data_IF_248276851573
#
_entry.id   IF_248276851573
#
_cell.length_a   1.000
_cell.length_b   1.000
_cell.length_c   1.000
_cell.angle_alpha   90.00
_cell.angle_beta   90.00
_cell.angle_gamma   90.00
#
_symmetry.space_group_name_H-M   'P 1'
#
loop_
_entity.id
_entity.type
_entity.pdbx_description
1 polymer ?
#
# COMPACT_ATOMS: atom_id res chain seq x y z
N UNK A 1 7.74 12.31 -31.82
CA UNK A 1 6.87 13.40 -31.38
C UNK A 1 6.51 13.10 -29.72
N UNK A 2 6.04 14.09 -28.83
CA UNK A 2 6.26 13.80 -26.96
C UNK A 2 5.26 14.77 -26.97
N UNK A 3 4.10 13.83 -25.62
CA UNK A 3 3.54 15.10 -24.87
C UNK A 3 3.68 15.31 -23.80
N UNK A 4 3.43 16.83 -23.21
CA UNK A 4 3.61 16.80 -21.65
C UNK A 4 2.24 16.60 -21.22
N UNK A 5 2.10 15.86 -20.13
CA UNK A 5 1.03 15.60 -19.40
C UNK A 5 1.26 16.56 -17.81
N UNK A 6 0.36 17.18 -17.17
CA UNK A 6 0.49 17.84 -15.82
C UNK A 6 0.29 16.42 -14.68
N UNK A 7 1.30 16.87 -13.57
CA UNK A 7 1.06 16.12 -12.52
C UNK A 7 0.02 16.57 -11.50
N UNK A 8 -0.72 15.97 -10.69
CA UNK A 8 -2.11 16.68 -9.60
C UNK A 8 -1.02 16.80 -8.66
N UNK A 9 0.17 16.78 -8.55
CA UNK A 9 0.80 17.66 -7.20
C UNK A 9 1.10 18.28 -7.20
N UNK A 10 1.32 19.57 -8.29
CA UNK A 10 2.15 20.59 -8.62
C UNK A 10 1.93 21.17 -9.87
N UNK A 11 3.37 22.12 -10.36
CA UNK A 11 3.68 22.73 -11.49
C UNK A 11 4.29 21.68 -13.05
N UNK A 12 4.60 20.39 -11.87
CA UNK A 12 5.33 19.23 -13.03
C UNK A 12 4.35 18.86 -13.59
N UNK A 13 5.17 18.62 -15.13
CA UNK A 13 4.35 17.41 -16.04
C UNK A 13 5.35 16.37 -16.44
N UNK A 14 5.22 15.63 -16.80
CA UNK A 14 5.69 13.90 -17.58
C UNK A 14 5.68 14.00 -18.60
N UNK A 15 6.82 13.68 -19.38
CA UNK A 15 6.66 13.96 -20.53
C UNK A 15 6.55 12.11 -21.29
N UNK A 16 5.64 12.12 -22.27
CA UNK A 16 5.44 10.40 -22.71
C UNK A 16 5.51 10.62 -24.34
N UNK A 17 5.64 9.46 -24.87
CA UNK A 17 5.23 9.53 -26.28
C UNK A 17 4.01 9.65 -26.32
N UNK A 18 3.62 10.05 -27.68
CA UNK A 18 2.06 10.94 -27.73
C UNK A 18 0.93 9.46 -27.81
N UNK A 19 1.37 8.45 -28.17
CA UNK A 19 0.42 6.99 -28.51
C UNK A 19 0.18 6.68 -27.28
N UNK A 20 1.10 6.67 -26.06
CA UNK A 20 1.09 6.64 -24.88
C UNK A 20 -0.24 7.40 -24.06
N UNK A 21 0.62 9.17 -24.67
CA UNK A 21 -0.41 10.17 -23.61
C UNK A 21 -1.81 10.13 -23.79
N UNK A 22 -1.99 9.81 -25.23
CA UNK A 22 -3.20 9.53 -25.58
C UNK A 22 -4.50 8.34 -24.86
N UNK A 23 -3.67 7.78 -24.16
CA UNK A 23 -4.34 7.00 -23.38
C UNK A 23 -4.33 6.97 -22.02
N UNK A 24 -3.88 7.71 -21.44
CA UNK A 24 -3.91 8.47 -20.31
C UNK A 24 -4.79 9.51 -19.72
N UNK A 25 -6.29 9.75 -20.87
CA UNK A 25 -7.23 10.65 -20.75
C UNK A 25 -8.02 10.14 -19.68
N UNK A 26 -7.83 10.54 -18.72
CA UNK A 26 -8.88 10.66 -17.89
C UNK A 26 -8.50 9.77 -16.21
N UNK A 27 -7.33 9.78 -16.07
CA UNK A 27 -6.40 9.14 -15.10
C UNK A 27 -5.91 10.80 -14.47
N UNK A 28 -5.76 10.54 -12.84
CA UNK A 28 -4.83 11.81 -12.42
C UNK A 28 -3.28 10.75 -12.02
N UNK A 29 -2.13 11.82 -12.65
CA UNK A 29 -0.98 11.34 -12.68
C UNK A 29 -0.64 12.03 -11.15
N UNK A 30 0.64 11.15 -10.71
CA UNK A 30 0.87 11.69 -9.35
C UNK A 30 2.54 10.96 -9.53
N UNK A 31 3.35 11.83 -8.88
CA UNK A 31 4.79 11.21 -8.40
C UNK A 31 4.59 10.59 -7.44
N UNK A 32 4.73 9.58 -7.35
CA UNK A 32 4.55 8.70 -6.14
C UNK A 32 5.77 7.89 -5.35
N UNK A 33 6.77 8.31 -4.68
CA UNK A 33 7.87 7.68 -4.27
C UNK A 33 8.77 7.35 -5.19
N UNK A 34 8.53 8.11 -6.07
CA UNK A 34 9.77 8.50 -7.18
C UNK A 34 9.21 7.23 -8.41
N UNK A 35 8.04 7.07 -8.58
CA UNK A 35 7.43 6.74 -9.90
C UNK A 35 6.14 7.08 -10.34
N UNK A 36 5.97 7.32 -11.30
CA UNK A 36 4.57 8.04 -11.98
C UNK A 36 3.74 7.15 -11.94
N UNK A 37 2.76 7.25 -10.65
CA UNK A 37 1.25 6.54 -10.52
C UNK A 37 0.36 7.18 -11.46
N UNK A 38 -0.62 6.34 -12.41
CA UNK A 38 -1.66 6.94 -12.66
C UNK A 38 -2.50 6.44 -11.80
N UNK A 39 -3.45 7.16 -11.54
CA UNK A 39 -4.85 6.68 -10.17
C UNK A 39 -5.94 7.18 -11.64
N UNK A 40 -7.08 5.89 -11.21
CA UNK A 40 -8.45 6.20 -11.69
C UNK A 40 -9.35 5.16 -11.00
N UNK A 41 -10.35 5.91 -10.55
CA UNK A 41 -11.38 4.78 -9.61
C UNK A 41 -10.44 3.83 -8.12
N UNK A 42 -9.36 4.65 -7.32
CA UNK A 42 -8.85 4.02 -6.83
C UNK A 42 -7.93 2.69 -7.07
N UNK A 43 -7.56 2.56 -8.43
CA UNK A 43 -6.61 2.08 -9.07
C UNK A 43 -4.90 2.79 -9.28
N UNK A 44 -3.92 1.98 -8.69
CA UNK A 44 -2.66 2.22 -9.20
C UNK A 44 -1.88 2.00 -9.98
N UNK A 45 -1.71 2.42 -11.09
CA UNK A 45 -0.86 2.09 -12.34
C UNK A 45 0.63 2.39 -11.97
N UNK A 46 1.69 1.98 -12.30
CA UNK A 46 3.32 2.03 -12.55
C UNK A 46 3.02 2.58 -13.83
N UNK A 47 3.49 3.57 -14.24
CA UNK A 47 3.56 3.87 -15.43
C UNK A 47 4.97 3.40 -15.71
N UNK A 48 5.56 3.28 -15.14
CA UNK A 48 7.31 2.88 -15.83
C UNK A 48 7.12 1.49 -16.61
N UNK A 49 6.41 0.28 -15.35
CA UNK A 49 6.52 -0.95 -15.91
C UNK A 49 5.37 -1.13 -16.76
N UNK A 50 4.47 -0.33 -17.20
CA UNK A 50 4.02 -0.66 -17.78
C UNK A 50 4.30 -0.51 -18.98
N UNK A 51 4.71 0.87 -19.52
CA UNK A 51 5.63 1.54 -20.54
C UNK A 51 6.19 0.55 -21.42
N UNK A 52 7.68 0.09 -20.67
CA UNK A 52 8.37 -0.36 -20.55
C UNK A 52 8.98 -2.01 -20.29
N UNK A 53 7.71 -2.70 -19.49
CA UNK A 53 8.00 -3.68 -18.78
C UNK A 53 8.43 -3.88 -17.53
N UNK A 54 8.47 -5.64 -16.99
CA UNK A 54 9.04 -5.76 -15.84
C UNK A 54 10.36 -5.29 -15.17
N UNK A 55 10.50 -4.59 -13.85
CA UNK A 55 12.13 -3.97 -13.83
C UNK A 55 12.60 -2.74 -14.51
N UNK A 56 11.29 -1.73 -15.04
CA UNK A 56 11.74 -0.82 -15.63
C UNK A 56 12.36 0.49 -15.07
N UNK A 57 13.35 1.12 -15.82
CA UNK A 57 13.65 2.45 -14.68
C UNK A 57 14.15 3.52 -16.12
N UNK A 58 14.50 4.52 -15.36
CA UNK A 58 14.34 6.13 -16.34
C UNK A 58 16.50 6.06 -16.12
N UNK A 59 16.74 6.36 -17.75
CA UNK A 59 18.06 6.24 -17.92
C UNK A 59 19.16 7.19 -17.56
N UNK A 60 18.13 8.57 -17.25
CA UNK A 60 19.16 9.46 -16.76
C UNK A 60 18.46 9.83 -15.44
N UNK A 61 17.49 9.08 -14.51
CA UNK A 61 17.20 9.02 -13.09
C UNK A 61 16.27 10.37 -13.07
N UNK A 62 15.62 10.77 -14.31
CA UNK A 62 14.30 11.70 -13.94
C UNK A 62 13.61 10.76 -14.25
N UNK A 63 12.11 10.90 -13.12
CA UNK A 63 11.17 10.44 -13.18
C UNK A 63 10.23 10.72 -13.78
N UNK A 64 9.87 12.33 -14.58
CA UNK A 64 9.51 12.76 -15.45
C UNK A 64 9.39 12.73 -16.66
N UNK A 65 10.56 11.69 -16.88
CA UNK A 65 10.42 11.18 -18.76
C UNK A 65 10.32 9.86 -18.46
N UNK A 66 9.11 9.74 -19.14
CA UNK A 66 8.48 8.23 -19.54
C UNK A 66 8.49 8.30 -21.58
N UNK A 67 9.12 8.90 -21.81
CA UNK A 67 9.52 8.44 -23.11
C UNK A 67 9.96 7.11 -23.35
N UNK A 68 9.21 6.17 -23.96
CA UNK A 68 10.40 4.73 -24.44
C UNK A 68 12.12 4.78 -24.56
N UNK A 69 12.09 6.15 -25.41
CA UNK A 69 14.14 5.95 -25.31
C UNK A 69 14.74 6.22 -24.27
N UNK A 70 13.84 7.07 -23.18
CA UNK A 70 14.29 6.70 -21.47
C UNK A 70 14.35 6.07 -21.01
N UNK A 71 13.47 4.84 -21.21
CA UNK A 71 12.95 3.62 -20.82
C UNK A 71 13.97 2.55 -20.71
N UNK A 72 14.58 1.77 -19.69
CA UNK A 72 15.02 0.76 -19.84
C UNK A 72 14.25 -0.42 -19.06
N UNK A 73 14.60 -1.60 -19.00
CA UNK A 73 14.87 -2.98 -17.97
C UNK A 73 15.57 -3.87 -17.72
N UNK A 74 15.64 -3.99 -16.57
CA UNK A 74 16.87 -4.54 -15.94
C UNK A 74 16.39 -5.72 -15.60
N UNK A 75 17.70 -6.15 -16.18
CA UNK A 75 17.30 -8.09 -16.44
C UNK A 75 18.29 -8.79 -15.22
N UNK A 76 17.76 -9.92 -14.89
CA UNK A 76 18.63 -10.87 -13.63
C UNK A 76 18.40 -12.11 -14.17
N UNK A 77 19.42 -12.98 -13.93
CA UNK A 77 19.18 -14.43 -14.87
C UNK A 77 19.73 -15.15 -13.17
N UNK A 78 18.94 -15.96 -13.28
CA UNK A 78 18.13 -16.96 -12.09
C UNK A 78 19.65 -17.89 -12.25
N UNK A 79 20.17 -18.01 -10.89
CA UNK A 79 22.00 -19.05 -11.40
C UNK A 79 22.86 -18.66 -11.71
N UNK A 80 22.60 -17.22 -12.42
CA UNK A 80 23.57 -16.57 -12.72
C UNK A 80 24.90 -15.86 -11.93
N UNK A 81 25.70 -15.20 -12.25
CA UNK A 81 27.06 -14.42 -11.48
C UNK A 81 26.14 -13.45 -10.49
N UNK A 82 24.91 -13.20 -10.57
CA UNK A 82 24.26 -12.09 -9.99
C UNK A 82 24.85 -10.56 -10.22
N UNK A 83 24.43 -10.45 -11.41
CA UNK A 83 24.83 -9.01 -12.25
C UNK A 83 23.57 -8.79 -12.64
N UNK A 84 23.10 -7.20 -12.39
CA UNK A 84 22.06 -6.46 -13.63
C UNK A 84 22.40 -6.62 -15.10
N UNK A 85 21.69 -6.89 -15.65
CA UNK A 85 22.05 -6.06 -17.31
C UNK A 85 21.04 -5.33 -17.56
N UNK A 86 21.22 -4.36 -17.81
CA UNK A 86 20.33 -3.07 -19.00
C UNK A 86 19.67 -3.56 -20.18
N UNK A 87 18.73 -3.51 -20.43
CA UNK A 87 18.41 -3.68 -22.29
C UNK A 87 17.49 -2.77 -22.12
N UNK A 88 17.00 -2.33 -23.44
CA UNK A 88 15.99 -1.81 -23.94
C UNK A 88 14.76 -2.19 -23.69
N UNK A 89 13.79 -1.47 -23.43
CA UNK A 89 12.34 -1.25 -23.06
C UNK A 89 11.86 -2.24 -24.03
N UNK A 90 10.96 -3.58 -22.96
CA UNK A 90 10.21 -4.52 -23.98
C UNK A 90 8.59 -3.79 -24.03
N UNK A 91 8.39 -2.62 -24.91
CA UNK A 91 7.01 -2.33 -25.34
C UNK A 91 6.32 -3.14 -25.40
N UNK A 92 5.08 -3.38 -24.96
CA UNK A 92 4.01 -4.00 -25.61
C UNK A 92 2.63 -3.37 -25.65
N UNK A 93 2.63 -2.77 -26.33
CA UNK A 93 1.51 -1.71 -26.64
C UNK A 93 -0.02 -2.57 -26.56
N UNK A 94 0.28 -3.52 -26.56
CA UNK A 94 -1.41 -4.47 -26.84
C UNK A 94 -1.17 -4.49 -24.75
N UNK A 95 -0.24 -4.98 -24.25
CA UNK A 95 -0.48 -5.10 -22.79
C UNK A 95 -0.60 -3.52 -22.64
N UNK A 96 -0.12 -2.57 -22.71
CA UNK A 96 -0.25 -1.35 -22.44
C UNK A 96 -2.03 -0.61 -23.01
N UNK A 97 -2.43 -1.17 -23.94
CA UNK A 97 -4.04 -0.90 -24.22
C UNK A 97 -4.90 -1.98 -23.49
N UNK A 98 -4.66 -2.57 -23.13
CA UNK A 98 -5.57 -4.19 -22.29
C UNK A 98 -5.65 -3.29 -20.42
N UNK A 99 -4.50 -2.88 -20.40
CA UNK A 99 -3.91 -2.78 -18.75
C UNK A 99 -4.95 -1.16 -18.67
N UNK A 100 -5.13 -0.51 -19.51
CA UNK A 100 -5.39 1.25 -19.42
C UNK A 100 -6.96 0.89 -19.98
N UNK A 101 -7.13 0.14 -20.80
CA UNK A 101 -8.83 -0.24 -21.18
C UNK A 101 -9.14 -1.28 -19.83
N UNK A 102 -8.47 -2.19 -19.34
CA UNK A 102 -9.39 -2.81 -18.15
C UNK A 102 -9.41 -2.39 -16.97
N UNK A 103 -8.61 -0.94 -16.80
CA UNK A 103 -8.60 -0.05 -15.46
C UNK A 103 -9.87 0.49 -15.98
N UNK A 104 -10.68 0.81 -17.58
CA UNK A 104 -11.81 1.71 -17.50
C UNK A 104 -12.91 0.45 -17.55
N UNK A 105 -12.69 -0.36 -18.25
CA UNK A 105 -14.17 -1.40 -18.04
C UNK A 105 -14.63 -1.98 -17.15
N UNK A 106 -13.91 -1.98 -15.79
CA UNK A 106 -14.74 -2.25 -14.66
C UNK A 106 -15.89 -0.84 -14.59
N UNK A 107 -15.90 -0.03 -14.97
CA UNK A 107 -17.32 0.76 -14.93
C UNK A 107 -17.56 0.60 -17.03
N UNK A 108 -18.73 0.27 -17.08
CA UNK A 108 -19.37 0.67 -18.28
C UNK A 108 -19.14 1.98 -18.45
N UNK A 109 -19.00 2.96 -19.62
CA UNK A 109 -19.02 4.02 -20.14
C UNK A 109 -20.09 4.52 -19.27
N UNK A 110 -19.85 5.94 -18.41
CA UNK A 110 -20.88 6.79 -17.59
C UNK A 110 -21.23 7.55 -18.57
N UNK A 111 -22.64 7.27 -18.64
CA UNK A 111 -24.23 7.37 -19.48
C UNK A 111 -24.36 8.79 -19.59
N UNK A 112 -23.89 9.70 -20.48
CA UNK A 112 -24.15 11.23 -20.00
C UNK A 112 -25.34 11.47 -19.24
N UNK A 113 -25.55 11.79 -18.17
CA UNK A 113 -26.51 11.90 -17.82
C UNK A 113 -27.39 10.71 -16.40
N UNK A 114 -26.06 9.84 -15.69
CA UNK A 114 -26.42 8.95 -14.58
C UNK A 114 -26.22 10.34 -13.65
N UNK A 115 -27.50 10.49 -12.75
CA UNK A 115 -27.18 11.57 -11.48
C UNK A 115 -26.46 10.81 -10.61
N UNK A 116 -25.11 11.40 -10.44
CA UNK A 116 -24.12 11.91 -9.13
C UNK A 116 -25.16 11.20 -7.75
N UNK A 117 -25.13 9.69 -6.99
CA UNK A 117 -25.60 9.71 -5.99
C UNK A 117 -25.74 11.02 -5.25
N UNK A 118 -26.74 11.46 -4.46
CA UNK A 118 -26.86 12.45 -3.83
C UNK A 118 -26.08 12.27 -2.63
N UNK A 119 -25.02 13.52 -2.64
CA UNK A 119 -23.67 13.29 -1.60
C UNK A 119 -24.14 12.64 -0.27
N UNK A 120 -24.06 11.58 -0.28
CA UNK A 120 -24.19 10.87 1.65
C UNK A 120 -23.25 11.24 2.49
N UNK A 121 -23.48 12.50 3.17
CA UNK A 121 -22.58 12.46 4.44
C UNK A 121 -22.49 11.53 5.49
N UNK A 122 -21.65 11.37 6.09
CA UNK A 122 -21.91 10.53 7.46
C UNK A 122 -21.64 11.50 8.87
N UNK A 123 -21.91 11.08 9.29
CA UNK A 123 -21.61 11.98 10.66
C UNK A 123 -22.10 11.31 12.15
N UNK A 124 -21.25 11.20 13.13
CA UNK A 124 -21.95 10.12 14.17
C UNK A 124 -22.89 11.00 15.18
N UNK A 125 -23.46 12.08 15.41
CA UNK A 125 -24.35 12.96 15.49
C UNK A 125 -24.29 13.97 14.61
N UNK A 126 -25.95 14.54 14.96
CA UNK A 126 -26.42 15.70 14.24
C UNK A 126 -25.53 16.95 14.52
N UNK A 127 -25.13 17.13 15.54
CA UNK A 127 -24.35 18.18 16.06
C UNK A 127 -23.15 18.44 15.67
N UNK A 128 -22.33 17.35 14.78
CA UNK A 128 -20.80 17.29 14.73
C UNK A 128 -20.22 18.16 13.79
N UNK A 129 -19.16 19.07 14.37
CA UNK A 129 -18.95 20.23 13.10
C UNK A 129 -18.62 19.63 11.74
N UNK A 130 -17.91 18.51 11.96
CA UNK A 130 -17.28 18.23 10.45
C UNK A 130 -18.08 16.37 10.01
N UNK A 131 -18.42 16.02 8.96
CA UNK A 131 -18.92 15.06 8.25
C UNK A 131 -17.93 14.00 7.32
N UNK A 132 -18.08 13.33 7.43
CA UNK A 132 -17.41 12.30 6.71
C UNK A 132 -18.28 12.46 5.07
N UNK A 133 -17.14 12.44 3.89
CA UNK A 133 -17.48 12.46 2.49
C UNK A 133 -16.77 11.71 2.01
N UNK A 134 -17.10 10.88 0.90
CA UNK A 134 -16.25 10.31 0.32
C UNK A 134 -15.31 10.68 -0.47
N UNK A 135 -14.10 10.05 -0.98
CA UNK A 135 -12.84 11.36 -1.96
C UNK A 135 -13.49 11.81 -3.34
N UNK A 136 -14.82 10.75 -4.12
CA UNK A 136 -14.51 11.46 -5.44
C UNK A 136 -15.95 12.52 -5.23
N UNK A 137 -17.00 12.60 -4.04
CA UNK A 137 -17.72 13.58 -3.77
C UNK A 137 -16.79 14.98 -2.70
N UNK A 138 -16.00 14.66 -2.70
CA UNK A 138 -15.19 15.81 -1.68
C UNK A 138 -14.26 16.86 -2.45
N UNK A 139 -14.57 16.22 -4.25
CA UNK A 139 -13.56 17.11 -5.14
C UNK A 139 -13.95 18.43 -4.81
N UNK A 140 -14.97 18.86 -5.39
CA UNK A 140 -15.32 20.49 -5.08
C UNK A 140 -15.74 21.11 -3.33
N UNK A 141 -15.76 20.68 -2.72
CA UNK A 141 -15.73 20.82 -1.37
C UNK A 141 -14.70 21.03 -0.43
N UNK A 142 -14.48 22.11 0.56
CA UNK A 142 -13.30 22.10 1.37
C UNK A 142 -13.11 20.86 2.50
N UNK A 143 -12.34 20.48 2.14
CA UNK A 143 -12.15 18.95 3.38
C UNK A 143 -10.77 19.14 3.76
N UNK A 144 -10.75 17.94 4.57
CA UNK A 144 -9.58 18.21 5.69
C UNK A 144 -9.27 16.17 4.75
N UNK A 145 -8.24 15.81 3.92
CA UNK A 145 -7.80 14.32 4.05
C UNK A 145 -7.01 13.90 4.96
N UNK A 146 -7.73 12.81 5.01
CA UNK A 146 -7.55 11.80 6.47
C UNK A 146 -6.97 10.14 5.93
N UNK A 147 -6.09 10.11 6.22
CA UNK A 147 -5.23 8.88 6.02
C UNK A 147 -5.73 8.52 4.23
N UNK A 148 -4.95 9.84 3.27
CA UNK A 148 -5.86 9.34 1.62
C UNK A 148 -4.65 10.24 1.08
N UNK A 149 -4.81 10.01 -0.54
CA UNK A 149 -4.26 11.47 -1.00
C UNK A 149 -5.31 12.66 -0.57
N UNK A 150 -4.51 13.68 -1.59
CA UNK A 150 -5.31 15.24 -1.18
C UNK A 150 -6.16 15.42 -2.83
N UNK A 151 -7.34 15.87 -3.05
CA UNK A 151 -7.89 16.71 -4.36
C UNK A 151 -7.67 18.02 -4.17
N UNK A 152 -8.65 18.56 -5.22
CA UNK A 152 -8.09 20.26 -5.63
C UNK A 152 -9.01 20.86 -4.47
N UNK A 153 -9.50 20.61 -3.64
CA UNK A 153 -10.54 20.97 -2.51
C UNK A 153 -9.57 20.98 -1.11
N UNK A 154 -8.93 20.27 -1.47
CA UNK A 154 -8.01 19.72 0.38
C UNK A 154 -7.51 21.02 0.82
N UNK A 155 -8.07 21.50 2.26
CA UNK A 155 -7.28 22.45 2.58
C UNK A 155 -5.92 21.60 3.70
N UNK A 156 -6.25 21.24 4.23
CA UNK A 156 -5.07 20.07 4.88
C UNK A 156 -5.56 18.63 4.64
N UNK A 157 -4.09 18.40 4.64
CA UNK A 157 -3.56 16.87 4.53
C UNK A 157 -3.21 16.13 5.87
N UNK A 158 -3.87 14.61 6.22
CA UNK A 158 -2.94 14.48 7.95
C UNK A 158 -3.02 12.92 7.44
N UNK A 159 -2.11 12.75 6.56
CA UNK A 159 -1.54 11.12 5.90
C UNK A 159 0.24 11.09 5.89
N UNK A 160 0.33 9.63 6.31
CA UNK A 160 1.93 9.52 6.04
C UNK A 160 1.84 8.61 4.61
N UNK A 161 1.02 9.05 3.76
CA UNK A 161 1.17 8.55 2.20
C UNK A 161 2.52 9.21 1.46
N UNK A 162 2.62 8.34 0.41
CA UNK A 162 4.11 9.08 -0.27
C UNK A 162 3.54 10.39 -0.60
N UNK A 163 4.05 11.31 -0.50
CA UNK A 163 3.96 12.64 -1.63
C UNK A 163 3.16 13.51 -0.76
N UNK A 164 2.60 12.92 0.49
CA UNK A 164 1.04 13.94 1.31
C UNK A 164 1.91 15.21 1.72
N UNK A 165 0.73 16.19 1.76
CA UNK A 165 1.03 17.63 2.25
C UNK A 165 0.65 17.66 3.91
N UNK A 166 1.12 16.71 4.42
CA UNK A 166 0.69 16.72 6.13
C UNK A 166 1.98 17.92 6.93
N UNK A 167 1.50 19.00 7.16
CA UNK A 167 2.19 19.74 7.85
C UNK A 167 3.44 19.42 8.73
N UNK A 168 4.56 19.65 8.48
CA UNK A 168 5.66 19.16 9.44
C UNK A 168 5.37 18.84 10.91
N UNK A 169 4.93 19.70 11.39
CA UNK A 169 4.51 19.60 12.78
C UNK A 169 3.11 18.41 13.24
N UNK A 170 2.99 18.01 12.29
CA UNK A 170 1.38 17.02 12.17
C UNK A 170 2.43 15.56 11.76
N UNK A 171 3.32 15.61 10.81
CA UNK A 171 3.85 14.47 10.74
C UNK A 171 3.76 13.74 11.67
N UNK A 172 3.38 12.11 11.28
CA UNK A 172 3.75 10.67 12.54
C UNK A 172 3.62 9.50 11.47
N UNK A 173 4.35 8.62 11.87
CA UNK A 173 4.22 7.24 11.12
C UNK A 173 2.67 6.75 11.02
N UNK A 174 1.76 7.35 11.60
CA UNK A 174 0.09 6.87 10.77
C UNK A 174 -0.48 8.22 11.02
N UNK A 175 -1.31 8.00 10.06
CA UNK A 175 -2.52 9.25 9.76
C UNK A 175 -3.14 9.63 11.04
N UNK A 176 -3.56 8.10 11.47
CA UNK A 176 -4.11 8.87 12.85
C UNK A 176 -3.41 8.99 13.78
N UNK A 177 -2.05 8.73 13.67
CA UNK A 177 -1.22 9.71 15.18
C UNK A 177 -1.50 11.35 14.47
N UNK A 178 -1.11 11.71 13.21
CA UNK A 178 -1.00 13.07 12.37
C UNK A 178 -2.37 13.69 12.84
N UNK A 179 -3.36 13.67 12.99
CA UNK A 179 -4.71 13.69 13.34
C UNK A 179 -5.04 13.55 14.49
N UNK A 180 -4.53 13.02 15.62
CA UNK A 180 -4.41 13.60 17.28
C UNK A 180 -3.50 14.37 17.28
N UNK A 181 -2.87 14.53 16.77
CA UNK A 181 -1.98 16.21 16.86
C UNK A 181 -2.37 17.30 16.73
N UNK A 182 -3.09 17.01 15.43
CA UNK A 182 -3.52 18.26 14.44
C UNK A 182 -5.01 18.95 15.91
N UNK A 183 -5.88 17.64 15.83
CA UNK A 183 -6.82 18.03 16.56
C UNK A 183 -6.46 18.11 18.23
N UNK A 184 -5.86 17.73 18.88
CA UNK A 184 -4.98 18.22 20.16
C UNK A 184 -4.59 19.97 20.05
N UNK A 185 -3.98 20.74 19.43
CA UNK A 185 -4.33 21.97 19.15
C UNK A 185 -5.52 22.41 19.02
N UNK A 186 -6.76 22.09 18.73
CA UNK A 186 -7.85 22.80 18.68
C UNK A 186 -7.76 23.85 17.57
N UNK A 187 -7.36 23.60 16.43
CA UNK A 187 -7.26 24.20 15.53
C UNK A 187 -8.32 24.66 14.80
N UNK A 188 -9.21 25.59 14.16
CA UNK A 188 -10.45 25.64 13.60
C UNK A 188 -10.30 26.43 12.40
N UNK A 189 -11.23 26.14 11.31
CA UNK A 189 -10.90 26.75 10.07
C UNK A 189 -12.40 26.41 9.73
N UNK A 190 -13.06 27.51 9.66
CA UNK A 190 -14.56 27.86 10.10
C UNK A 190 -14.92 27.84 8.33
N UNK A 191 -14.26 27.22 7.32
CA UNK A 191 -14.94 26.85 6.24
C UNK A 191 -14.50 25.50 5.46
N UNK A 192 -14.18 24.97 6.36
CA UNK A 192 -14.01 23.70 6.50
C UNK A 192 -14.93 22.72 7.42
N UNK A 193 -16.13 22.03 6.38
CA UNK A 193 -16.96 21.28 7.23
C UNK A 193 -17.30 19.76 6.63
N UNK A 194 -15.97 19.31 6.60
CA UNK A 194 -16.58 18.02 5.69
C UNK A 194 -14.83 16.97 5.95
N UNK A 195 -14.78 16.04 5.86
CA UNK A 195 -13.48 15.09 5.70
C UNK A 195 -13.61 14.23 4.38
N UNK A 196 -12.12 13.65 4.25
CA UNK A 196 -12.54 12.71 3.09
C UNK A 196 -11.00 11.62 3.77
N UNK A 197 -11.59 10.19 2.54
CA UNK A 197 -10.29 9.13 2.39
C UNK A 197 -10.71 8.99 1.39
N UNK A 198 -9.89 8.35 0.54
CA UNK A 198 -10.23 7.25 -0.76
C UNK A 198 -10.51 6.06 -0.73
N UNK A 199 -9.91 5.50 0.38
CA UNK A 199 -10.04 3.97 0.78
C UNK A 199 -11.04 3.58 2.18
N UNK A 200 -10.81 2.75 3.05
CA UNK A 200 -11.27 1.87 4.36
C UNK A 200 -10.49 1.10 4.66
N UNK A 201 -9.74 1.40 5.76
CA UNK A 201 -8.92 0.56 6.57
C UNK A 201 -9.07 1.30 8.22
N UNK A 202 -8.49 0.64 9.20
CA UNK A 202 -7.99 0.99 10.63
C UNK A 202 -7.65 2.08 10.73
N UNK A 203 -6.54 2.44 10.26
CA UNK A 203 -5.74 3.91 10.31
C UNK A 203 -7.06 4.76 9.72
N UNK A 204 -7.83 4.95 8.51
CA UNK A 204 -8.52 6.04 8.64
C UNK A 204 -9.94 5.97 8.83
N UNK A 205 -10.24 4.71 9.09
CA UNK A 205 -11.64 4.89 10.62
C UNK A 205 -10.77 5.59 11.57
N UNK A 206 -10.07 5.28 12.10
CA UNK A 206 -9.47 5.75 13.26
C UNK A 206 -9.09 7.49 12.92
N UNK A 207 -8.67 7.74 11.69
CA UNK A 207 -8.33 9.10 11.49
C UNK A 207 -9.41 9.97 11.40
N UNK A 208 -10.43 9.35 10.86
CA UNK A 208 -12.34 9.64 10.45
C UNK A 208 -12.44 10.57 12.29
N UNK A 209 -12.29 8.69 12.50
CA UNK A 209 -13.19 9.40 14.23
C UNK A 209 -12.08 10.15 15.06
N UNK A 210 -11.17 10.45 14.67
CA UNK A 210 -10.66 11.50 15.61
C UNK A 210 -11.01 13.01 15.43
N UNK A 211 -11.19 13.24 14.03
CA UNK A 211 -11.75 14.73 13.52
C UNK A 211 -13.43 14.84 13.67
N UNK A 212 -14.44 13.59 13.65
CA UNK A 212 -15.71 13.59 13.91
C UNK A 212 -15.79 13.64 15.75
N UNK A 213 -14.97 13.11 16.70
CA UNK A 213 -15.14 13.43 17.93
C UNK A 213 -13.89 13.75 18.82
N UNK A 214 -13.44 14.60 18.22
CA UNK A 214 -11.88 14.78 18.74
C UNK A 214 -12.04 14.65 20.68
N UNK A 215 -12.73 15.01 21.59
CA UNK A 215 -12.64 15.04 22.56
C UNK A 215 -12.26 13.60 23.25
N UNK A 216 -13.43 12.90 22.78
CA UNK A 216 -13.39 11.62 23.08
C UNK A 216 -11.91 10.43 22.24
N UNK A 217 -12.13 10.69 20.93
CA UNK A 217 -10.41 10.33 20.51
C UNK A 217 -9.09 10.35 21.35
N UNK A 218 -9.09 11.55 22.21
CA UNK A 218 -8.24 12.33 22.29
C UNK A 218 -7.91 11.34 24.30
N UNK A 219 -9.36 11.02 24.97
CA UNK A 219 -9.72 10.40 26.22
C UNK A 219 -9.24 9.17 25.55
N UNK A 220 -9.06 8.15 24.20
CA UNK A 220 -8.96 7.14 23.74
C UNK A 220 -7.70 6.66 23.58
N UNK A 221 -6.63 8.06 22.93
CA UNK A 221 -5.25 8.15 22.33
C UNK A 221 -4.83 6.92 22.19
N UNK A 222 -4.22 6.31 23.06
CA UNK A 222 -3.29 5.50 23.21
C UNK A 222 -3.68 4.06 22.38
N UNK A 223 -5.32 3.66 22.59
CA UNK A 223 -5.97 2.92 22.14
C UNK A 223 -6.03 2.91 20.31
N UNK A 224 -6.85 4.23 20.05
CA UNK A 224 -6.46 4.43 18.53
C UNK A 224 -4.93 4.54 17.88
N UNK A 225 -3.90 4.69 18.18
CA UNK A 225 -2.87 4.43 17.94
C UNK A 225 -2.24 2.94 18.09
N UNK A 226 -3.11 2.36 18.44
CA UNK A 226 -2.27 0.82 18.21
C UNK A 226 -3.51 0.35 17.54
N UNK A 227 -4.55 0.65 17.28
CA UNK A 227 -5.59 0.06 16.51
C UNK A 227 -4.82 0.54 14.93
N UNK A 228 -4.60 1.64 14.76
CA UNK A 228 -4.12 1.82 13.40
C UNK A 228 -2.90 1.37 13.64
N UNK A 229 -2.08 1.23 14.13
CA UNK A 229 -0.64 0.17 13.77
C UNK A 229 -1.08 -0.87 13.80
N UNK A 230 -2.02 -1.72 13.81
CA UNK A 230 -2.53 -3.26 13.88
C UNK A 230 -3.22 -3.07 12.25
N UNK A 231 -4.23 -1.86 12.36
CA UNK A 231 -4.38 -1.90 10.61
C UNK A 231 -3.25 -2.03 9.60
N UNK A 232 -2.32 -0.83 9.67
CA UNK A 232 -1.36 -1.14 8.87
C UNK A 232 -0.26 -1.79 8.73
N UNK A 233 0.09 -1.97 9.85
CA UNK A 233 1.45 -2.45 10.27
C UNK A 233 1.56 -3.82 11.01
N UNK A 234 0.13 -4.35 11.16
CA UNK A 234 -0.68 -5.50 11.41
C UNK A 234 0.48 -6.36 12.33
N UNK A 235 0.94 -4.65 13.27
CA UNK A 235 1.78 -5.56 14.49
C UNK A 235 1.36 -4.89 15.96
N UNK A 236 1.82 -5.28 17.11
CA UNK A 236 1.72 -4.28 18.39
C UNK A 236 2.02 -5.46 19.06
N UNK A 237 2.02 -5.08 20.60
CA UNK A 237 1.93 -6.12 21.12
C UNK A 237 0.65 -5.72 22.32
N UNK A 238 -0.11 -5.46 22.54
CA UNK A 238 -1.53 -4.82 22.88
C UNK A 238 -2.47 -6.06 22.36
N UNK A 239 -2.77 -7.36 23.68
CA UNK A 239 -3.98 -8.01 23.40
C UNK A 239 -5.30 -7.40 22.92
N UNK A 240 -5.40 -5.89 23.61
CA UNK A 240 -6.86 -5.79 24.04
C UNK A 240 -6.62 -4.96 22.45
N UNK A 241 -5.79 -4.21 21.93
CA UNK A 241 -5.91 -3.04 20.72
C UNK A 241 -5.96 -4.58 19.95
N UNK A 242 -5.32 -5.60 19.56
CA UNK A 242 -5.35 -6.63 18.77
C UNK A 242 -6.67 -7.29 18.60
N UNK A 243 -7.89 -7.16 19.35
CA UNK A 243 -9.02 -7.67 19.78
C UNK A 243 -10.00 -6.69 19.21
N UNK A 244 -9.46 -5.53 19.73
CA UNK A 244 -10.55 -4.55 19.15
C UNK A 244 -10.81 -4.38 17.58
N UNK A 245 -9.07 -4.80 16.85
CA UNK A 245 -8.95 -4.50 15.29
C UNK A 245 -9.50 -5.94 14.94
N UNK A 246 -9.18 -6.99 15.06
CA UNK A 246 -10.02 -7.75 14.67
C UNK A 246 -11.65 -7.87 15.38
N UNK A 247 -11.77 -7.30 16.27
CA UNK A 247 -13.24 -7.05 16.47
C UNK A 247 -13.99 -6.22 15.08
N UNK A 248 -13.40 -5.01 15.01
CA UNK A 248 -13.83 -4.03 13.97
C UNK A 248 -13.68 -4.82 12.48
N UNK A 249 -12.52 -5.69 11.62
CA UNK A 249 -12.52 -6.09 10.58
C UNK A 249 -13.82 -6.87 10.70
N UNK A 250 -14.14 -7.79 11.87
CA UNK A 250 -15.44 -8.65 11.37
C UNK A 250 -16.57 -8.05 11.81
N UNK A 251 -16.62 -6.80 11.91
CA UNK A 251 -17.86 -5.43 11.99
C UNK A 251 -17.69 -5.12 10.08
N UNK A 252 -16.58 -4.73 9.80
CA UNK A 252 -16.46 -4.27 8.45
C UNK A 252 -16.40 -5.67 7.12
N UNK A 253 -16.25 -6.69 7.35
CA UNK A 253 -16.30 -7.81 6.66
C UNK A 253 -17.76 -8.07 6.69
N UNK A 254 -18.72 -8.22 7.96
CA UNK A 254 -19.58 -8.41 8.03
C UNK A 254 -20.79 -7.17 7.17
N UNK A 255 -20.46 -5.94 7.04
CA UNK A 255 -21.36 -4.90 6.49
C UNK A 255 -20.66 -5.16 5.10
N UNK A 256 -20.11 -5.09 4.65
CA UNK A 256 -19.23 -5.46 2.84
C UNK A 256 -20.32 -6.67 2.23
N UNK A 257 -20.28 -7.87 3.14
CA UNK A 257 -21.40 -8.69 2.61
C UNK A 257 -22.40 -8.27 2.83
N UNK A 258 -23.05 -7.70 3.04
CA UNK A 258 -24.70 -6.93 3.70
C UNK A 258 -24.70 -6.20 2.35
N UNK A 259 -23.58 -5.21 2.09
CA UNK A 259 -23.77 -4.26 0.81
C UNK A 259 -23.65 -4.88 -0.73
N UNK A 260 -23.02 -5.98 -0.67
CA UNK A 260 -22.61 -6.89 -2.01
C UNK A 260 -21.73 -6.18 -2.29
N UNK A 261 -22.00 -6.22 -4.04
CA UNK A 261 -20.77 -6.07 -5.07
C UNK A 261 -21.71 -4.87 -5.43
N UNK A 262 -21.07 -3.77 -4.55
CA UNK A 262 -21.41 -2.36 -4.68
C UNK A 262 -20.88 -2.16 -6.64
N UNK A 263 -21.90 -1.13 -7.27
CA UNK A 263 -21.54 -0.52 -8.18
C UNK A 263 -20.35 0.64 -8.09
N UNK A 264 -20.38 1.09 -7.22
CA UNK A 264 -20.14 2.27 -6.88
C UNK A 264 -19.07 1.97 -5.31
N UNK A 265 -17.99 2.27 -5.81
CA UNK A 265 -16.78 2.53 -4.39
C UNK A 265 -17.10 3.38 -2.99
N UNK A 266 -16.97 4.74 -3.78
CA UNK A 266 -17.63 5.50 -2.52
C UNK A 266 -18.60 5.64 -1.99
N UNK A 267 -19.73 5.22 -2.67
CA UNK A 267 -20.75 4.40 -1.65
C UNK A 267 -20.81 3.17 -0.73
N UNK A 268 -19.79 2.32 -1.26
CA UNK A 268 -19.37 1.24 -0.08
C UNK A 268 -18.56 1.80 0.60
N UNK A 269 -17.77 2.49 0.83
CA UNK A 269 -16.89 3.33 1.50
C UNK A 269 -17.82 4.32 2.56
N UNK A 270 -18.81 4.78 2.02
CA UNK A 270 -19.64 5.67 3.08
C UNK A 270 -20.22 4.96 4.11
N UNK A 271 -20.84 3.65 3.37
CA UNK A 271 -21.68 2.50 4.03
C UNK A 271 -21.01 2.34 5.03
N UNK A 272 -19.31 1.81 4.74
CA UNK A 272 -18.80 1.23 5.87
C UNK A 272 -18.37 2.16 7.18
N UNK A 273 -17.91 3.78 6.73
CA UNK A 273 -17.97 4.26 7.30
C UNK A 273 -19.03 4.71 8.50
N UNK A 274 -20.54 4.80 8.16
CA UNK A 274 -21.91 4.46 8.46
C UNK A 274 -21.93 3.83 9.30
N UNK A 275 -21.48 2.51 9.67
CA UNK A 275 -21.31 1.51 10.49
C UNK A 275 -20.51 0.95 11.21
N UNK A 276 -19.46 1.55 10.92
CA UNK A 276 -18.20 1.35 12.15
C UNK A 276 -18.35 2.10 12.87
N UNK A 277 -18.22 3.84 11.86
CA UNK A 277 -17.52 5.44 13.56
C UNK A 277 -18.88 4.76 14.55
N UNK A 278 -20.26 4.73 14.78
CA UNK A 278 -20.85 4.24 16.42
C UNK A 278 -19.74 3.12 16.90
N UNK A 279 -19.87 1.87 16.24
CA UNK A 279 -19.39 0.82 16.38
C UNK A 279 -18.05 0.69 17.39
N UNK A 280 -17.27 1.88 16.50
CA UNK A 280 -15.77 2.22 17.24
C UNK A 280 -16.11 3.17 18.73
N UNK A 281 -16.87 4.12 18.61
CA UNK A 281 -17.57 4.42 19.89
C UNK A 281 -17.51 3.91 20.82
N UNK A 282 -18.58 2.45 20.61
CA UNK A 282 -18.96 1.74 21.57
C UNK A 282 -18.09 0.91 22.26
N UNK A 283 -17.24 0.57 21.40
CA UNK A 283 -16.10 -0.40 21.21
C UNK A 283 -14.69 0.28 21.83
N UNK A 284 -14.87 1.15 21.91
CA UNK A 284 -13.55 2.25 22.92
C UNK A 284 -13.91 2.76 23.95
N UNK A 285 -15.36 2.69 24.19
CA UNK A 285 -15.76 2.71 25.92
C UNK A 285 -16.47 1.60 26.36
N UNK A 286 -16.14 0.30 25.65
CA UNK A 286 -16.14 -1.37 26.41
C UNK A 286 -14.66 -1.40 27.01
N UNK A 287 -15.21 -2.34 27.90
CA UNK A 287 -13.77 -2.76 29.04
C UNK A 287 -12.98 -3.70 27.86
N UNK A 288 -14.10 -4.68 27.35
CA UNK A 288 -13.62 -5.55 25.98
C UNK A 288 -14.80 -5.70 24.63
N UNK A 289 -14.34 -6.26 23.34
CA UNK A 289 -15.05 -6.14 22.36
C UNK A 289 -16.05 -7.63 22.83
N UNK A 290 -17.22 -7.31 22.25
CA UNK A 290 -17.66 -8.71 22.68
C UNK A 290 -16.95 -10.29 21.69
N UNK A 291 -16.79 -11.38 22.40
CA UNK A 291 -15.37 -12.29 22.26
C UNK A 291 -15.61 -12.87 20.82
N UNK A 292 -17.29 -12.87 20.38
CA UNK A 292 -17.80 -13.50 18.91
C UNK A 292 -17.27 -12.78 17.93
N UNK A 293 -16.77 -11.36 18.20
CA UNK A 293 -16.12 -10.58 17.13
C UNK A 293 -14.71 -11.06 16.51
N UNK A 294 -14.11 -11.52 17.78
CA UNK A 294 -12.43 -11.83 17.66
C UNK A 294 -11.88 -12.59 17.62
N UNK A 295 -12.82 -13.51 18.38
CA UNK A 295 -12.42 -15.10 19.25
C UNK A 295 -11.28 -16.13 17.75
N UNK A 296 -12.16 -15.98 16.46
CA UNK A 296 -11.72 -17.28 15.61
C UNK A 296 -10.40 -16.20 15.01
N UNK A 297 -10.19 -14.78 14.96
CA UNK A 297 -8.99 -14.18 14.22
C UNK A 297 -7.69 -14.26 15.43
N UNK A 298 -8.18 -14.32 16.25
CA UNK A 298 -7.37 -14.49 17.63
C UNK A 298 -6.75 -15.58 18.20
N UNK A 299 -7.45 -17.07 17.75
CA UNK A 299 -7.22 -18.27 17.87
C UNK A 299 -6.18 -18.42 16.40
N UNK A 300 -6.88 -18.10 15.28
CA UNK A 300 -5.83 -17.70 14.06
C UNK A 300 -4.58 -17.36 14.04
N UNK A 301 -4.34 -16.37 14.65
CA UNK A 301 -3.06 -15.34 15.08
C UNK A 301 -2.35 -16.21 15.94
N UNK A 302 -3.10 -17.10 17.24
CA UNK A 302 -2.17 -17.60 18.60
C UNK A 302 -2.00 -19.05 17.66
N UNK A 303 -2.40 -19.79 16.43
CA UNK A 303 -1.96 -20.74 16.02
C UNK A 303 -0.64 -20.47 15.00
N UNK A 304 -0.52 -19.55 14.38
CA UNK A 304 0.28 -19.02 13.71
C UNK A 304 1.18 -18.73 14.57
N UNK A 305 1.41 -17.80 15.90
CA UNK A 305 2.52 -17.93 16.97
C UNK A 305 3.11 -18.83 17.47
N UNK A 306 2.51 -20.16 17.90
CA UNK A 306 2.25 -21.99 17.76
C UNK A 306 3.00 -22.25 16.83
N UNK A 307 2.96 -21.79 15.48
CA UNK A 307 3.83 -22.59 14.21
C UNK A 307 5.43 -21.64 14.51
N UNK A 308 5.53 -20.53 14.61
CA UNK A 308 6.38 -19.79 14.39
C UNK A 308 7.58 -20.21 15.92
N UNK A 309 7.22 -20.38 16.69
CA UNK A 309 7.47 -21.22 18.35
C UNK A 309 7.82 -22.33 17.89
N UNK A 310 7.71 -23.40 17.21
CA UNK A 310 8.09 -24.31 16.96
C UNK A 310 9.43 -24.80 16.68
N UNK A 311 10.09 -25.35 17.64
CA UNK A 311 11.49 -25.87 17.76
C UNK A 311 12.39 -26.05 15.84
N UNK A 312 11.32 -26.69 14.80
CA UNK A 312 11.85 -26.70 13.84
C UNK A 312 11.81 -25.22 13.26
N UNK A 313 10.91 -24.19 13.58
CA UNK A 313 11.06 -23.06 13.02
C UNK A 313 11.86 -22.10 13.21
N UNK A 314 12.54 -21.58 11.89
CA UNK A 314 14.13 -20.63 12.00
C UNK A 314 13.79 -19.51 11.49
N UNK A 315 14.48 -18.03 11.93
CA UNK A 315 14.50 -17.31 11.68
C UNK A 315 15.67 -16.33 11.60
N UNK A 316 16.18 -16.29 10.22
CA UNK A 316 17.39 -15.95 9.86
C UNK A 316 16.87 -14.15 9.14
N UNK A 317 18.69 -13.67 9.86
CA UNK A 317 17.88 -12.23 9.40
C UNK A 317 19.45 -11.24 8.62
N UNK A 318 19.15 -10.37 7.88
CA UNK A 318 20.04 -10.01 6.82
C UNK A 318 19.51 -8.02 6.93
N UNK A 319 19.94 -7.48 7.83
CA UNK A 319 19.83 -6.77 8.44
C UNK A 319 20.01 -5.43 6.79
N UNK A 320 21.66 -5.83 6.46
CA UNK A 320 22.16 -5.04 4.69
C UNK A 320 20.92 -5.20 3.89
N UNK A 321 20.86 -6.23 3.94
CA UNK A 321 19.63 -6.19 2.84
C UNK A 321 18.10 -5.76 2.74
N UNK A 322 18.19 -5.65 3.92
CA UNK A 322 16.67 -5.50 4.47
C UNK A 322 15.52 -6.53 4.57
N UNK A 323 16.26 -7.81 4.66
CA UNK A 323 15.72 -9.21 4.43
C UNK A 323 15.65 -10.24 5.87
N UNK A 324 14.15 -10.39 6.43
CA UNK A 324 14.02 -11.54 7.36
C UNK A 324 13.48 -12.47 6.54
N UNK A 325 13.99 -14.17 6.80
CA UNK A 325 13.69 -15.04 6.12
C UNK A 325 13.10 -16.10 7.09
N UNK A 326 11.91 -16.37 6.83
CA UNK A 326 11.44 -17.26 7.92
C UNK A 326 11.73 -18.82 7.50
N UNK A 327 11.58 -19.65 8.44
CA UNK A 327 11.46 -21.66 7.78
C UNK A 327 10.69 -21.92 8.41
N UNK A 328 9.79 -22.24 7.97
CA UNK A 328 8.68 -22.88 8.68
C UNK A 328 8.39 -24.15 8.93
N UNK A 329 8.06 -24.99 10.00
CA UNK A 329 8.03 -26.62 10.06
C UNK A 329 7.13 -27.03 9.26
N UNK A 330 7.44 -28.25 8.94
CA UNK A 330 6.66 -29.22 8.23
C UNK A 330 5.41 -29.47 8.63
N UNK A 331 4.11 -28.62 8.30
CA UNK A 331 2.71 -28.54 8.55
C UNK A 331 1.79 -29.26 7.82
N UNK A 332 0.84 -30.02 7.52
CA UNK A 332 0.22 -30.17 6.19
C UNK A 332 -0.58 -28.83 6.03
N UNK A 333 -1.33 -28.20 6.99
CA UNK A 333 -2.03 -27.12 6.64
C UNK A 333 -1.39 -25.84 5.52
N UNK A 334 -0.02 -25.70 5.56
CA UNK A 334 0.79 -24.82 5.05
C UNK A 334 0.73 -25.47 3.06
N UNK A 335 1.26 -26.32 3.09
CA UNK A 335 0.77 -27.09 1.78
C UNK A 335 -0.37 -26.51 0.66
N UNK A 336 -1.59 -26.46 1.00
CA UNK A 336 -2.57 -25.51 0.30
C UNK A 336 -2.36 -24.08 0.53
N UNK A 337 -1.34 -23.70 1.44
CA UNK A 337 -1.48 -22.34 1.24
C UNK A 337 -0.52 -21.60 0.84
N UNK A 338 -0.15 -21.89 -0.26
CA UNK A 338 1.36 -21.82 -1.50
C UNK A 338 0.73 -19.97 -1.74
N UNK A 339 -0.30 -20.17 -2.68
CA UNK A 339 -1.08 -19.38 -3.72
C UNK A 339 -1.48 -17.96 -2.48
N UNK A 340 -1.96 -18.46 -1.37
CA UNK A 340 -2.33 -16.92 -0.21
C UNK A 340 -1.22 -16.65 0.32
N UNK A 341 -0.87 -14.95 0.71
CA UNK A 341 -0.63 -13.96 1.72
C UNK A 341 -0.21 -15.05 2.53
N UNK A 342 0.97 -14.95 2.67
CA UNK A 342 1.25 -15.13 3.99
C UNK A 342 1.34 -16.81 4.29
N UNK A 343 1.31 -17.67 2.85
CA UNK A 343 0.63 -18.67 3.69
C UNK A 343 -0.69 -19.13 4.37
N UNK A 344 -1.23 -18.01 3.94
CA UNK A 344 -2.77 -18.25 4.80
C UNK A 344 -2.85 -17.95 6.42
N UNK A 345 -1.67 -17.58 6.97
CA UNK A 345 -1.04 -17.74 8.45
C UNK A 345 -1.51 -15.78 8.61
N UNK A 346 -1.26 -15.45 10.19
CA UNK A 346 -1.54 -14.22 10.77
C UNK A 346 -0.04 -13.55 9.78
N UNK A 347 0.12 -12.68 9.66
CA UNK A 347 0.70 -11.25 9.43
C UNK A 347 1.64 -10.88 10.30
N UNK A 348 0.82 -10.61 11.69
CA UNK A 348 0.92 -10.05 12.74
C UNK A 348 2.19 -11.13 13.87
N UNK A 349 1.99 -12.24 13.48
CA UNK A 349 3.45 -13.49 14.00
C UNK A 349 4.70 -12.76 13.32
N UNK A 350 4.75 -12.67 12.37
CA UNK A 350 5.92 -12.26 11.13
C UNK A 350 6.69 -11.00 11.69
N UNK A 351 5.31 -10.18 11.37
CA UNK A 351 5.84 -8.44 11.83
C UNK A 351 6.02 -8.15 13.21
N UNK A 352 5.92 -9.02 14.34
CA UNK A 352 5.92 -8.50 15.47
C UNK A 352 8.14 -9.23 15.72
N UNK A 353 7.97 -10.08 15.15
CA UNK A 353 9.59 -10.82 15.29
C UNK A 353 10.80 -10.07 14.49
N UNK A 354 10.75 -9.30 14.17
CA UNK A 354 11.77 -8.58 12.72
C UNK A 354 11.53 -6.89 12.87
N UNK A 355 12.41 -6.23 13.21
CA UNK A 355 11.86 -4.78 12.46
C UNK A 355 11.91 -4.71 10.94
N UNK A 356 12.53 -5.48 10.30
CA UNK A 356 12.84 -5.90 8.86
C UNK A 356 11.81 -5.78 7.81
N UNK A 357 11.77 -4.90 6.57
CA UNK A 357 10.62 -4.42 5.68
C UNK A 357 10.06 -5.82 4.57
N UNK A 358 11.32 -6.66 4.34
CA UNK A 358 11.04 -7.60 3.56
C UNK A 358 11.02 -9.12 4.29
N UNK A 359 10.24 -9.97 3.86
CA UNK A 359 10.15 -10.81 4.73
C UNK A 359 9.92 -12.09 3.26
N UNK A 360 10.82 -13.14 3.41
CA UNK A 360 10.88 -14.31 2.80
C UNK A 360 10.27 -15.58 3.79
N UNK A 361 9.12 -16.33 3.30
CA UNK A 361 8.45 -17.34 4.30
C UNK A 361 9.05 -18.77 3.39
N UNK A 362 9.58 -19.60 3.71
CA UNK A 362 9.56 -21.04 3.29
C UNK A 362 9.05 -22.00 3.96
N UNK A 363 8.30 -22.78 3.20
CA UNK A 363 7.09 -23.97 3.96
C UNK A 363 7.05 -25.02 3.04
N UNK A 364 7.34 -26.00 3.21
CA UNK A 364 7.14 -27.14 2.10
C UNK A 364 7.68 -27.00 0.36
N UNK A 365 8.90 -26.65 0.83
CA UNK A 365 9.45 -26.42 -0.52
C UNK A 365 9.14 -25.39 -1.13
N UNK A 366 8.37 -24.46 -0.89
CA UNK A 366 7.66 -22.94 -1.53
C UNK A 366 8.08 -21.93 -0.64
N UNK A 367 8.35 -20.95 -1.66
CA UNK A 367 8.60 -19.83 -0.91
C UNK A 367 7.91 -18.43 -1.71
N UNK A 368 7.29 -17.73 -0.26
CA UNK A 368 6.48 -16.31 -0.65
C UNK A 368 7.51 -15.53 -0.24
N UNK A 369 7.87 -14.14 -0.79
CA UNK A 369 8.05 -13.25 -0.35
C UNK A 369 7.09 -11.38 -0.26
N UNK A 370 7.01 -11.26 0.86
CA UNK A 370 6.30 -10.11 1.27
C UNK A 370 6.90 -8.65 1.17
N UNK A 371 6.35 -7.53 0.66
CA UNK A 371 7.23 -6.25 1.24
C UNK A 371 6.38 -5.90 2.04
N UNK A 372 6.78 -5.31 2.95
CA UNK A 372 5.81 -4.63 4.51
C UNK A 372 5.33 -2.85 4.25
N UNK A 373 3.95 -2.94 4.89
CA UNK A 373 3.65 -1.46 4.45
C UNK A 373 4.60 -0.63 4.85
N UNK A 374 5.47 -0.72 5.68
CA UNK A 374 6.07 0.14 6.45
C UNK A 374 6.98 0.48 5.51
N UNK A 375 7.73 0.00 4.48
CA UNK A 375 8.15 0.38 3.53
C UNK A 375 7.71 1.03 2.21
N UNK A 376 6.20 1.46 2.01
CA UNK A 376 5.65 2.02 1.17
C UNK A 376 5.46 3.21 1.36
N UNK A 377 5.38 3.74 2.77
CA UNK A 377 4.81 5.10 3.72
C UNK A 377 5.86 5.79 3.95
N UNK A 378 5.77 7.34 3.70
CA UNK A 378 6.79 8.43 4.67
C UNK A 378 6.62 7.49 5.87
N UNK A 379 7.97 7.99 6.31
CA UNK A 379 8.19 7.46 8.07
C UNK A 379 8.76 8.39 8.64
N UNK A 380 8.18 9.08 10.38
CA UNK A 380 9.37 10.18 10.72
C UNK A 380 10.54 9.50 11.23
N UNK A 381 10.09 8.06 11.64
CA UNK A 381 10.84 7.41 12.58
C UNK A 381 11.59 6.19 11.89
N UNK A 382 12.20 5.77 11.86
CA UNK A 382 13.16 4.66 11.56
C UNK A 382 13.03 3.94 9.68
N UNK A 383 13.38 4.23 9.23
CA UNK A 383 12.36 4.82 8.00
C UNK A 383 13.24 3.24 7.05
N UNK A 384 12.96 2.37 6.41
CA UNK A 384 12.98 1.32 5.89
C UNK A 384 14.37 1.22 4.78
N UNK A 385 14.54 0.40 4.53
CA UNK A 385 15.60 0.63 3.27
C UNK A 385 14.57 0.52 2.14
N UNK A 386 14.79 1.49 0.85
CA UNK A 386 13.37 1.85 0.24
C UNK A 386 13.48 0.53 -1.07
N UNK A 387 12.07 -0.02 -1.53
CA UNK A 387 11.55 -1.41 -2.12
C UNK A 387 12.57 -1.35 -3.14
N UNK A 388 12.80 -2.75 -3.70
CA UNK A 388 13.45 -3.05 -4.81
C UNK A 388 12.18 -3.72 -5.51
N UNK A 389 12.20 -3.36 -6.90
CA UNK A 389 11.03 -4.23 -7.90
C UNK A 389 11.32 -5.54 -7.70
N UNK A 390 10.43 -6.39 -7.60
CA UNK A 390 10.38 -7.92 -7.17
C UNK A 390 10.29 -8.33 -8.93
N UNK A 391 9.76 -7.77 -9.74
CA UNK A 391 9.57 -8.09 -10.81
C UNK A 391 10.63 -8.77 -11.61
N UNK A 392 11.63 -7.98 -11.40
CA UNK A 392 12.99 -8.55 -12.04
C UNK A 392 13.16 -10.08 -11.50
N UNK A 393 13.20 -10.48 -10.37
CA UNK A 393 13.06 -11.70 -9.75
C UNK A 393 12.15 -12.61 -10.36
N UNK A 394 10.79 -11.91 -10.30
CA UNK A 394 9.72 -13.18 -11.08
C UNK A 394 10.00 -13.35 -12.77
N UNK A 395 10.34 -12.12 -13.10
CA UNK A 395 10.86 -12.48 -14.53
C UNK A 395 11.57 -13.50 -14.65
N UNK A 396 12.98 -13.89 -14.01
CA UNK A 396 14.00 -14.44 -13.56
C UNK A 396 13.46 -15.85 -13.45
N UNK A 397 12.69 -16.19 -12.37
CA UNK A 397 11.99 -17.19 -12.33
C UNK A 397 11.17 -18.30 -12.71
N UNK A 398 10.49 -16.81 -13.70
CA UNK A 398 9.75 -17.28 -15.09
C UNK A 398 10.45 -17.96 -16.02
N UNK A 399 11.41 -17.42 -16.40
CA UNK A 399 12.35 -18.00 -17.34
C UNK A 399 12.88 -19.36 -17.07
N UNK A 400 13.20 -19.56 -15.68
CA UNK A 400 13.71 -20.79 -14.98
C UNK A 400 13.35 -21.76 -14.54
N UNK A 401 11.70 -21.27 -14.86
CA UNK A 401 11.12 -22.43 -14.23
C UNK A 401 10.89 -23.86 -15.34
N UNK A 402 10.83 -24.80 -14.54
CA UNK A 402 11.13 -25.75 -15.23
C UNK A 402 9.73 -26.64 -15.16
N UNK A 403 8.28 -26.52 -15.02
CA UNK A 403 7.57 -26.44 -14.85
C UNK A 403 6.19 -25.82 -15.43
N UNK A 404 4.90 -26.07 -15.37
CA UNK A 404 3.63 -24.92 -16.20
C UNK A 404 3.21 -23.60 -14.90
N UNK A 405 4.52 -23.37 -13.72
CA UNK A 405 3.91 -22.72 -12.34
C UNK A 405 4.97 -21.10 -12.91
N UNK A 406 3.36 -20.61 -12.07
CA UNK A 406 3.51 -19.24 -12.46
C UNK A 406 3.72 -18.21 -11.90
N UNK A 407 5.39 -17.95 -11.89
CA UNK A 407 5.86 -16.49 -10.63
C UNK A 407 5.41 -15.01 -11.12
N UNK A 408 4.64 -14.94 -9.83
CA UNK A 408 4.25 -13.65 -10.30
C UNK A 408 4.20 -12.54 -8.95
N UNK A 409 4.77 -11.40 -9.40
CA UNK A 409 4.76 -10.43 -8.08
C UNK A 409 3.57 -9.20 -8.36
N UNK A 410 3.14 -8.61 -7.48
CA UNK A 410 1.94 -7.70 -7.11
C UNK A 410 2.42 -6.12 -7.98
N UNK A 411 3.64 -5.75 -8.07
CA UNK A 411 4.44 -4.49 -8.47
C UNK A 411 4.18 -3.70 -7.17
N UNK A 412 5.97 -2.87 -7.18
CA UNK A 412 6.11 -2.07 -5.79
C UNK A 412 5.02 -0.64 -5.64
N UNK A 413 4.34 -0.26 -6.28
CA UNK A 413 3.51 0.43 -6.11
C UNK A 413 2.54 0.17 -4.86
N UNK A 414 2.07 -1.40 -4.90
CA UNK A 414 1.10 -2.07 -4.01
C UNK A 414 1.65 -1.63 -2.02
N UNK A 415 0.97 -1.67 -1.40
CA UNK A 415 0.97 -1.34 -0.30
C UNK A 415 1.58 -2.66 0.42
N UNK A 416 1.46 -3.69 0.11
CA UNK A 416 2.32 -5.42 0.38
C UNK A 416 2.22 -5.74 -0.56
N UNK A 417 2.98 -6.24 -1.55
CA UNK A 417 3.28 -6.26 -2.51
C UNK A 417 3.49 -8.38 -2.20
N UNK A 418 3.06 -8.99 -2.77
CA UNK A 418 3.82 -10.29 -2.81
C UNK A 418 4.66 -10.64 -4.25
N UNK A 419 5.67 -11.98 -3.77
CA UNK A 419 6.07 -12.61 -5.07
C UNK A 419 6.03 -13.53 -4.58
N UNK A 420 5.12 -14.75 -5.75
CA UNK A 420 5.13 -16.00 -5.67
C UNK A 420 4.30 -16.78 -6.59
N UNK A 421 3.97 -17.92 -6.37
CA UNK A 421 3.27 -18.71 -7.75
C UNK A 421 1.83 -18.55 -7.35
N UNK A 422 0.98 -18.77 -8.34
CA UNK A 422 -0.31 -18.63 -8.66
C UNK A 422 -0.99 -20.06 -7.78
N UNK A 423 -0.25 -20.90 -7.24
CA UNK A 423 -0.36 -22.25 -6.84
C UNK A 423 -1.17 -22.96 -7.74
N UNK A 424 -0.99 -23.23 -9.11
CA UNK A 424 -1.91 -23.96 -10.09
C UNK A 424 -0.83 -25.14 -9.89
N UNK A 425 0.37 -25.01 -10.21
CA UNK A 425 1.34 -25.96 -10.07
C UNK A 425 2.35 -26.01 -9.29
N UNK A 426 3.00 -26.88 -8.62
CA UNK A 426 4.28 -26.53 -7.43
C UNK A 426 5.44 -26.27 -8.36
N UNK A 427 6.54 -25.28 -8.13
CA UNK A 427 7.33 -24.71 -8.40
C UNK A 427 8.55 -26.02 -8.73
N UNK A 428 9.18 -26.18 -9.62
CA UNK A 428 10.38 -27.30 -9.78
C UNK A 428 11.61 -26.58 -8.90
N UNK A 429 11.59 -25.55 -9.15
CA UNK A 429 12.71 -24.17 -8.70
C UNK A 429 13.30 -24.69 -6.83
N UNK A 430 14.73 -24.85 -6.17
CA UNK A 430 14.26 -25.35 -5.30
C UNK A 430 13.93 -24.09 -4.12
N UNK A 431 13.37 -24.37 -3.34
CA UNK A 431 13.31 -22.71 -1.88
C UNK A 431 14.39 -22.37 -1.85
N UNK A 432 15.28 -23.13 -1.43
CA UNK A 432 16.73 -21.96 -1.08
C UNK A 432 17.09 -21.34 -2.34
N UNK A 433 17.30 -21.99 -3.67
CA UNK A 433 17.59 -21.55 -4.68
C UNK A 433 17.17 -20.20 -4.95
N UNK A 434 15.55 -20.17 -4.56
CA UNK A 434 14.97 -19.25 -4.87
C UNK A 434 15.50 -17.89 -3.73
N UNK A 435 15.58 -18.38 -2.37
CA UNK A 435 16.09 -17.44 -1.24
C UNK A 435 17.26 -16.69 -2.03
N UNK A 436 18.03 -17.60 -2.27
CA UNK A 436 19.77 -17.09 -2.67
C UNK A 436 19.26 -16.29 -3.85
N UNK A 437 18.74 -16.53 -4.36
CA UNK A 437 18.78 -15.67 -5.83
C UNK A 437 17.78 -13.70 -5.60
N UNK A 438 17.12 -14.33 -4.30
CA UNK A 438 16.72 -13.04 -3.31
C UNK A 438 17.44 -12.36 -2.87
N UNK A 439 18.50 -12.71 -2.32
CA UNK A 439 19.53 -12.42 -1.20
C UNK A 439 20.13 -11.30 -2.82
N UNK A 440 20.61 -12.14 -3.68
CA UNK A 440 21.72 -11.95 -4.30
C UNK A 440 21.20 -10.33 -5.10
N UNK A 441 19.82 -10.66 -5.52
CA UNK A 441 18.73 -9.31 -6.06
C UNK A 441 19.08 -7.95 -5.06
N UNK A 442 18.36 -8.35 -3.87
CA UNK A 442 18.71 -7.62 -3.34
C UNK A 442 19.73 -6.91 -2.76
N UNK A 443 20.81 -7.78 -2.85
CA UNK A 443 22.00 -6.67 -2.83
C UNK A 443 22.51 -5.78 -3.94
N UNK A 444 21.90 -5.70 -4.87
CA UNK A 444 22.67 -4.91 -6.25
C UNK A 444 21.19 -4.17 -6.80
N UNK A 445 20.06 -4.40 -6.70
CA UNK A 445 18.93 -4.15 -7.27
C UNK A 445 18.72 -2.28 -6.68
N UNK A 446 18.62 -1.65 -7.73
CA UNK A 446 18.55 -0.18 -7.40
C UNK A 446 16.97 -0.33 -6.30
N UNK A 447 16.92 1.25 -6.08
CA UNK A 447 15.73 1.30 -5.23
C UNK A 447 14.70 1.53 -6.53
N UNK A 448 13.27 1.47 -5.92
CA UNK A 448 12.78 1.34 -7.02
C UNK A 448 11.31 2.18 -6.57
N UNK A 449 11.10 2.36 -4.70
CA UNK A 449 10.43 2.64 -4.25
C UNK A 449 10.51 3.47 -2.98
N UNK A 450 11.13 4.87 -3.17
CA UNK A 450 11.76 5.53 -1.77
C UNK A 450 10.49 6.74 -1.30
N UNK A 451 9.43 6.03 -0.59
CA UNK A 451 8.41 7.07 -0.08
C UNK A 451 8.42 8.79 0.81
N UNK A 452 9.97 8.14 1.10
CA UNK A 452 10.46 9.90 1.67
C UNK A 452 11.98 9.77 0.87
N UNK A 453 11.71 10.59 -0.55
CA UNK A 453 12.29 11.28 -1.08
C UNK A 453 13.55 11.73 -0.17
N UNK A 454 15.04 11.32 -0.38
CA UNK A 454 16.01 12.37 0.29
C UNK A 454 15.75 13.78 0.02
N UNK A 455 15.78 15.02 0.82
CA UNK A 455 15.84 16.32 0.43
C UNK A 455 16.85 16.45 -0.60
N UNK A 456 17.06 16.91 -1.50
CA UNK A 456 17.81 17.13 -2.48
C UNK A 456 19.15 17.69 -2.22
N UNK A 457 20.11 16.55 -1.69
CA UNK A 457 21.63 16.78 -1.38
C UNK A 457 22.08 18.36 -2.02
N UNK A 458 22.40 19.76 -1.54
CA UNK A 458 22.75 20.95 -1.68
C UNK A 458 24.28 20.18 -2.50
N UNK A 459 24.13 19.98 -3.85
CA UNK A 459 25.29 19.68 -4.40
C UNK A 459 26.39 20.61 -4.38
N UNK A 460 27.23 20.74 -3.71
CA UNK A 460 28.05 21.62 -3.68
C UNK A 460 28.88 21.98 -4.65
N UNK A 461 28.31 23.31 -5.15
CA UNK A 461 28.90 24.39 -6.27
C UNK A 461 30.14 24.56 -5.60
N UNK A 462 31.07 23.47 -5.31
CA UNK A 462 32.61 24.05 -5.41
C UNK A 462 33.65 23.59 -6.35
N UNK A 463 34.21 24.69 -6.77
CA UNK A 463 34.77 23.77 -7.73
C UNK A 463 34.74 24.91 -9.02
N UNK A 464 35.44 25.69 -9.36
CA UNK A 464 36.09 26.86 -10.35
C UNK A 464 36.28 27.95 -9.93
N UNK A 465 37.08 28.55 -9.10
CA UNK A 465 37.87 29.78 -9.03
C UNK A 465 38.83 29.77 -8.39
N UNK A 466 40.16 28.96 -9.43
CA UNK A 466 41.48 28.94 -9.14
C UNK A 466 42.21 28.79 -10.31
#
# INVERSE_FOLDING_TARGET
MTTLLPLHDGDHAVQFDDDVAARLAGFELRLLAGRVVAMRENQFIDLQNLIAGDGAFTRDGDPHDLRRRNLGTLHYDFGGHGELVPRDAETDAARLAVALAHAGESARPPSPAAPRSPMQTVRLSPGDRLAFVPFEHARDVPNISADATHNAATRLTLSHWPANRTPARYKANLSTESVLRFVAERADDPDVRHMTTDHFDLDGLASVYGLIAPDHALRHQARLVELARFGDFARGRSDAARRLAFALDAVAARTSREIGAPHDESARIARLFRALLPALRDLLDAPSPPEALWRDADRHHAETEALLDHPDAALEQHPALDLAVFRLPAAPALRAGAARRYFGLSPIGFHNRTPLSTLAIVAHGDVVVHQRYEGWVERVSAAPRPRRDLSILARALRAAEPHACRWQYDGVQHIMPRLGHDGAQPSGLPAEAVVDALKRLLAIAPAAWTPTPDAPSERTASGALG
#
